data_IF_216044213081
#
_entry.id   IF_216044213081
#
_cell.length_a   1.000
_cell.length_b   1.000
_cell.length_c   1.000
_cell.angle_alpha   90.00
_cell.angle_beta   90.00
_cell.angle_gamma   90.00
#
_symmetry.space_group_name_H-M   'P 1'
#
loop_
_entity.id
_entity.type
_entity.pdbx_description
1 polymer ?
#
# COMPACT_ATOMS: atom_id res chain seq x y z
N UNK A 1 -10.64 -16.09 -22.60
CA UNK A 1 -11.14 -16.20 -21.05
C UNK A 1 -11.40 -14.51 -20.28
N UNK A 2 -12.08 -14.06 -19.34
CA UNK A 2 -12.25 -13.15 -19.18
C UNK A 2 -11.32 -13.45 -17.46
N UNK A 3 -10.09 -12.94 -17.54
CA UNK A 3 -9.16 -12.79 -16.13
C UNK A 3 -10.38 -12.61 -15.03
N UNK A 4 -10.73 -13.24 -14.09
CA UNK A 4 -10.96 -13.21 -13.03
C UNK A 4 -10.77 -11.78 -11.81
N UNK A 5 -9.73 -11.09 -12.39
CA UNK A 5 -9.55 -10.03 -11.99
C UNK A 5 -8.16 -9.38 -13.07
N UNK A 6 -9.45 -8.47 -14.06
CA UNK A 6 -9.37 -7.50 -14.92
C UNK A 6 -7.88 -6.34 -14.79
N UNK A 7 -7.55 -5.96 -13.69
CA UNK A 7 -7.12 -5.48 -13.34
C UNK A 7 -5.56 -5.57 -12.43
N UNK A 8 -5.32 -6.89 -12.12
CA UNK A 8 -4.27 -7.82 -11.78
C UNK A 8 -4.22 -7.20 -10.49
N UNK A 9 -5.28 -7.53 -9.42
CA UNK A 9 -5.14 -6.90 -7.95
C UNK A 9 -4.31 -8.07 -7.25
N UNK A 10 -4.23 -9.30 -7.66
CA UNK A 10 -3.25 -10.29 -7.22
C UNK A 10 -2.20 -10.01 -7.28
N UNK A 11 -1.25 -9.01 -8.09
CA UNK A 11 0.02 -9.04 -7.40
C UNK A 11 0.02 -8.17 -6.09
N UNK A 12 -0.95 -7.04 -5.59
CA UNK A 12 -0.52 -6.52 -4.90
C UNK A 12 -0.94 -7.83 -3.23
N UNK A 13 -1.91 -8.49 -3.50
CA UNK A 13 -1.60 -9.91 -2.41
C UNK A 13 -0.54 -10.08 -1.92
N UNK A 14 -0.41 -10.55 -3.57
CA UNK A 14 1.16 -11.71 -2.76
C UNK A 14 1.98 -11.21 -2.56
N UNK A 15 2.36 -9.71 -2.86
CA UNK A 15 3.28 -8.89 -2.71
C UNK A 15 2.84 -8.54 -0.92
N UNK A 16 1.70 -8.26 -0.38
CA UNK A 16 1.66 -8.16 0.91
C UNK A 16 1.90 -9.48 2.03
N UNK A 17 1.49 -10.46 1.57
CA UNK A 17 1.75 -11.70 2.23
C UNK A 17 2.55 -11.81 3.08
N UNK A 18 3.82 -11.69 3.09
CA UNK A 18 5.11 -11.60 3.52
C UNK A 18 5.22 -10.44 4.71
N UNK A 19 4.88 -9.25 4.49
CA UNK A 19 5.31 -7.50 4.67
C UNK A 19 3.77 -7.28 5.13
N UNK A 20 2.73 -7.65 5.10
CA UNK A 20 1.61 -6.62 5.89
C UNK A 20 1.63 -7.03 6.93
N UNK A 21 1.55 -8.15 7.70
CA UNK A 21 2.05 -7.90 9.55
C UNK A 21 3.04 -7.16 10.05
N UNK A 22 4.36 -7.37 9.52
CA UNK A 22 5.82 -6.13 9.31
C UNK A 22 5.32 -4.79 9.16
N UNK A 23 4.49 -4.41 8.33
CA UNK A 23 3.92 -3.07 7.86
C UNK A 23 3.51 -2.81 9.09
N UNK A 24 1.89 -3.08 9.08
CA UNK A 24 1.36 -3.02 10.68
C UNK A 24 2.28 -2.96 11.69
N UNK A 25 3.42 -4.11 12.47
CA UNK A 25 4.44 -3.52 13.78
C UNK A 25 5.04 -2.19 13.17
N UNK A 26 5.46 -1.90 11.54
CA UNK A 26 6.22 -1.04 11.54
C UNK A 26 5.55 0.40 12.12
N UNK A 27 4.41 0.36 11.60
CA UNK A 27 3.41 1.24 11.74
C UNK A 27 2.81 1.57 13.17
N UNK A 28 2.52 1.08 13.80
CA UNK A 28 2.32 0.68 15.37
C UNK A 28 3.54 1.32 15.97
N UNK A 29 4.66 1.11 16.02
CA UNK A 29 6.14 1.71 16.72
C UNK A 29 6.38 2.95 16.36
N UNK A 30 5.48 3.46 15.44
CA UNK A 30 5.80 5.16 14.98
C UNK A 30 6.94 4.98 13.96
N UNK A 31 7.62 4.19 13.30
CA UNK A 31 8.31 4.34 12.64
C UNK A 31 8.52 2.85 11.13
N UNK A 32 8.58 3.56 10.05
CA UNK A 32 8.73 2.45 8.84
C UNK A 32 10.52 2.40 8.94
N UNK A 33 10.77 0.63 8.58
CA UNK A 33 11.82 0.73 8.58
C UNK A 33 12.02 -0.37 7.34
N UNK A 34 11.32 -1.22 6.91
CA UNK A 34 11.13 -1.55 5.46
C UNK A 34 10.51 -1.49 4.04
N UNK A 35 10.42 -2.42 3.09
CA UNK A 35 10.41 -1.67 1.85
C UNK A 35 8.83 -1.97 1.44
N UNK A 36 7.71 -1.55 2.20
CA UNK A 36 6.53 -2.26 2.29
C UNK A 36 5.87 -0.89 1.30
N UNK A 37 6.03 0.35 1.22
CA UNK A 37 5.13 1.79 0.61
C UNK A 37 4.30 1.16 -0.05
N UNK A 38 4.63 0.82 -1.62
CA UNK A 38 3.97 0.68 -2.77
C UNK A 38 3.01 -0.14 -2.51
N UNK A 39 2.97 -1.39 -2.15
CA UNK A 39 1.70 -1.84 -2.03
C UNK A 39 0.95 -2.14 -1.03
N UNK A 40 1.73 -1.56 0.03
CA UNK A 40 0.45 -1.31 1.60
C UNK A 40 -0.07 0.14 1.08
N UNK A 41 0.78 1.16 0.51
CA UNK A 41 -0.07 2.60 0.12
C UNK A 41 0.43 2.85 -1.28
N UNK A 42 -0.56 1.77 -2.07
CA UNK A 42 0.02 2.55 -3.80
C UNK A 42 -0.64 3.63 -4.00
N UNK A 43 0.50 4.29 -4.86
CA UNK A 43 -0.07 5.55 -5.50
C UNK A 43 -0.58 5.84 -7.05
N UNK A 44 -1.28 6.74 -7.57
CA UNK A 44 -1.46 6.67 -9.09
C UNK A 44 -0.38 6.36 -9.54
N UNK A 45 -0.52 6.02 -10.59
CA UNK A 45 0.52 5.87 -12.18
C UNK A 45 1.16 7.11 -12.39
N UNK A 46 2.23 6.84 -12.85
CA UNK A 46 2.81 7.99 -13.22
C UNK A 46 3.57 9.47 -12.30
N UNK A 47 2.91 8.91 -10.74
CA UNK A 47 3.70 9.51 -9.28
C UNK A 47 4.91 9.19 -9.39
N UNK A 48 5.59 7.61 -9.61
CA UNK A 48 6.51 6.97 -8.96
C UNK A 48 7.59 6.76 -10.42
N UNK A 49 8.80 7.19 -9.96
CA UNK A 49 9.96 6.62 -11.16
C UNK A 49 10.45 5.33 -11.38
N UNK A 50 10.21 4.81 -9.94
CA UNK A 50 10.78 3.30 -9.47
C UNK A 50 9.99 2.27 -10.86
N UNK A 51 10.46 1.25 -10.46
CA UNK A 51 10.36 -0.21 -11.61
C UNK A 51 8.94 -0.40 -10.74
N UNK A 52 9.47 -0.90 -9.17
CA UNK A 52 8.69 -1.27 -7.96
C UNK A 52 7.33 -0.31 -8.24
N UNK A 53 7.61 1.34 -8.11
CA UNK A 53 6.42 1.98 -8.08
C UNK A 53 5.52 2.17 -9.80
N UNK A 54 6.18 1.61 -10.66
CA UNK A 54 5.35 1.52 -11.69
C UNK A 54 4.16 0.23 -11.73
N UNK A 55 5.24 -1.00 -11.14
CA UNK A 55 4.55 -2.29 -10.74
C UNK A 55 3.05 -2.23 -10.28
N UNK A 56 3.65 -1.67 -9.20
CA UNK A 56 2.68 -1.41 -8.42
C UNK A 56 1.41 0.23 -7.92
N UNK A 57 1.60 0.73 -9.17
CA UNK A 57 0.77 1.55 -9.35
C UNK A 57 -0.65 1.35 -9.59
N UNK A 58 -1.78 2.21 -9.47
CA UNK A 58 -3.00 2.17 -9.38
C UNK A 58 -3.00 3.24 -10.48
N UNK A 59 -3.77 2.35 -11.72
CA UNK A 59 -3.73 2.40 -13.20
C UNK A 59 -4.97 3.31 -13.59
N UNK A 60 -6.01 3.64 -12.99
CA UNK A 60 -7.56 4.06 -13.50
C UNK A 60 -8.37 4.06 -11.86
N UNK A 61 -9.26 4.90 -11.99
CA UNK A 61 -10.24 5.22 -11.27
C UNK A 61 -10.92 3.64 -10.69
N UNK A 62 -11.06 3.64 -11.79
CA UNK A 62 -11.93 1.49 -11.38
C UNK A 62 -10.65 0.56 -11.26
N UNK A 63 -9.90 0.35 -11.15
CA UNK A 63 -8.62 0.03 -10.48
C UNK A 63 -8.85 0.12 -9.40
N UNK A 64 -9.07 1.60 -8.78
CA UNK A 64 -8.50 2.18 -7.28
C UNK A 64 -10.35 1.73 -6.47
N UNK A 65 -11.47 1.71 -7.70
CA UNK A 65 -12.64 0.92 -6.79
C UNK A 65 -12.69 -0.11 -6.73
N UNK A 66 -11.87 -1.40 -7.16
CA UNK A 66 -11.62 -2.52 -7.86
C UNK A 66 -10.65 -2.99 -6.45
N UNK A 67 -9.97 -2.16 -6.41
CA UNK A 67 -8.73 -2.48 -5.01
C UNK A 67 -9.58 -2.56 -3.61
N UNK A 68 -10.20 -1.25 -3.59
CA UNK A 68 -10.91 -0.64 -2.38
C UNK A 68 -11.99 -2.06 -1.90
N UNK A 69 -13.09 -2.27 -3.27
CA UNK A 69 -13.71 -3.00 -3.02
C UNK A 69 -13.18 -4.88 -2.91
N UNK A 70 -11.96 -5.14 -3.15
CA UNK A 70 -11.35 -6.41 -2.68
C UNK A 70 -11.31 -7.24 -1.61
N UNK A 71 -12.01 -8.05 -1.41
CA UNK A 71 -12.62 -8.95 0.13
C UNK A 71 -11.12 -8.68 1.45
N UNK A 72 -9.74 -8.84 0.52
CA UNK A 72 -8.38 -8.55 1.57
C UNK A 72 -8.15 -7.23 1.34
N UNK A 73 -7.79 -6.47 0.18
CA UNK A 73 -7.05 -4.95 0.16
C UNK A 73 -7.73 -4.07 0.68
N UNK A 74 -8.93 -3.75 0.30
CA UNK A 74 -9.66 -2.83 1.15
C UNK A 74 -9.90 -2.83 2.57
N UNK A 75 -10.38 -3.70 3.18
CA UNK A 75 -9.87 -3.80 4.61
C UNK A 75 -8.46 -3.75 4.78
N UNK A 76 -7.60 -4.50 4.49
CA UNK A 76 -6.01 -4.22 4.93
C UNK A 76 -5.46 -2.56 4.54
N UNK A 77 -5.97 -1.72 3.80
CA UNK A 77 -6.04 -0.60 3.69
C UNK A 77 -6.43 0.33 4.55
N UNK A 78 -7.69 0.16 4.89
CA UNK A 78 -8.92 0.73 5.85
C UNK A 78 -8.19 0.37 7.00
N UNK A 79 -7.23 -0.83 7.67
CA UNK A 79 -6.63 -1.02 9.10
C UNK A 79 -5.26 -0.26 9.11
N UNK A 80 -4.35 -0.09 8.16
CA UNK A 80 -3.32 0.56 7.92
C UNK A 80 -3.41 1.87 8.24
N UNK A 81 -4.62 2.45 7.43
CA UNK A 81 -4.51 3.79 7.47
C UNK A 81 -5.49 3.95 9.03
N UNK A 82 -6.10 3.87 9.24
CA UNK A 82 -6.40 3.67 11.28
C UNK A 82 -5.17 3.43 12.35
N UNK A 83 -4.40 2.48 11.87
CA UNK A 83 -2.57 2.71 12.85
C UNK A 83 -2.33 3.20 12.52
N UNK A 84 -1.97 4.37 11.31
CA UNK A 84 -1.38 5.29 11.12
C UNK A 84 -1.85 6.68 12.01
N UNK A 85 -2.99 6.87 11.74
CA UNK A 85 -4.16 7.63 12.51
C UNK A 85 -4.38 7.42 14.17
N UNK A 86 -3.52 6.57 14.47
CA UNK A 86 -3.32 5.89 15.92
C UNK A 86 -1.96 6.52 16.47
N UNK A 87 -1.02 6.67 15.84
CA UNK A 87 0.29 7.06 16.44
C UNK A 87 0.14 8.52 16.87
N UNK A 88 0.18 8.67 18.34
CA UNK A 88 0.78 9.75 18.86
C UNK A 88 1.98 10.46 18.82
N UNK A 89 1.88 11.72 18.55
CA UNK A 89 2.91 12.56 18.99
C UNK A 89 4.05 12.41 17.91
N UNK A 90 3.60 11.93 16.66
CA UNK A 90 4.89 11.77 15.14
C UNK A 90 4.06 12.36 14.28
N UNK A 91 4.85 12.82 13.38
CA UNK A 91 4.19 13.44 12.07
C UNK A 91 4.40 12.22 11.14
N UNK A 92 3.51 12.32 10.06
CA UNK A 92 3.72 11.41 8.70
C UNK A 92 5.06 11.26 8.24
N UNK A 93 6.06 12.44 8.42
CA UNK A 93 7.53 12.37 7.77
C UNK A 93 8.05 11.23 8.64
N UNK A 94 7.61 11.81 9.79
CA UNK A 94 9.29 11.20 10.91
C UNK A 94 8.15 9.25 11.05
N UNK A 95 6.91 9.11 10.78
CA UNK A 95 6.37 7.70 10.95
C UNK A 95 7.30 6.97 9.19
N UNK A 96 6.71 7.92 7.83
CA UNK A 96 7.12 6.72 7.01
C UNK A 96 8.60 7.20 6.48
N UNK A 97 9.17 8.53 7.12
CA UNK A 97 10.54 8.87 6.20
C UNK A 97 10.20 9.78 5.06
N UNK A 98 11.47 10.29 4.22
CA UNK A 98 10.93 11.21 3.21
C UNK A 98 11.12 9.94 1.70
N UNK A 99 10.43 10.41 0.84
CA UNK A 99 10.89 9.49 -0.15
C UNK A 99 11.90 10.09 -0.99
N UNK A 100 12.81 8.83 -1.10
CA UNK A 100 13.82 8.96 -1.86
C UNK A 100 14.22 9.46 -3.74
N UNK A 101 14.42 10.85 -3.93
CA UNK A 101 14.49 11.03 -5.22
C UNK A 101 15.35 10.07 -6.07
#
# INVERSE_FOLDING_TARGET
MTSNDPHDLNRFVRAQENDYARALAEIHSGRKRTHWMWYIFPQLDGLGFSSTARRYAIRSLDEARAYLEHPVLGPRLVECAEEVLAVQGRSAREIFGTARR
#
